data_IF_843607770769
#
_entry.id   IF_843607770769
#
_cell.length_a   1.000
_cell.length_b   1.000
_cell.length_c   1.000
_cell.angle_alpha   90.00
_cell.angle_beta   90.00
_cell.angle_gamma   90.00
#
_symmetry.space_group_name_H-M   'P 1'
#
loop_
_entity.id
_entity.type
_entity.pdbx_description
1 polymer ?
#
# COMPACT_ATOMS: atom_id res chain seq x y z
N UNK A 1 2.36 1.49 -34.66
CA UNK A 1 3.61 1.50 -33.17
C UNK A 1 4.63 0.85 -33.75
N UNK A 2 5.79 1.45 -32.89
CA UNK A 2 7.03 1.24 -32.94
C UNK A 2 8.06 0.63 -31.99
N UNK A 3 8.21 -0.24 -31.80
CA UNK A 3 9.14 -0.54 -30.69
C UNK A 3 10.51 -0.06 -30.79
N UNK A 4 11.44 0.42 -29.54
CA UNK A 4 12.08 1.61 -29.70
C UNK A 4 13.70 0.85 -28.63
N UNK A 5 14.47 1.05 -29.09
CA UNK A 5 16.01 1.18 -27.97
C UNK A 5 16.63 2.56 -28.07
N UNK A 6 16.27 2.70 -27.13
CA UNK A 6 16.47 4.17 -26.54
C UNK A 6 15.79 5.14 -27.62
N UNK A 7 16.61 5.73 -28.71
CA UNK A 7 15.84 6.68 -29.36
C UNK A 7 15.62 5.93 -31.20
N UNK A 8 16.19 5.02 -31.20
CA UNK A 8 16.24 4.29 -32.77
C UNK A 8 14.58 3.31 -32.58
N UNK A 9 14.01 3.07 -33.53
CA UNK A 9 13.26 2.13 -34.16
C UNK A 9 13.87 0.64 -34.61
N UNK A 10 13.83 -0.32 -33.66
CA UNK A 10 13.77 -1.37 -33.79
C UNK A 10 12.83 -2.47 -34.75
N UNK A 11 11.80 -2.10 -34.78
CA UNK A 11 10.33 -2.62 -35.38
C UNK A 11 9.23 -1.68 -35.73
N UNK A 12 8.58 -1.49 -36.68
CA UNK A 12 6.91 -1.42 -36.93
C UNK A 12 6.36 -2.60 -36.57
N UNK A 13 5.06 -2.13 -35.63
CA UNK A 13 4.15 -3.70 -35.24
C UNK A 13 3.00 -3.56 -36.19
N UNK A 14 2.89 -4.24 -36.73
CA UNK A 14 1.74 -4.70 -37.21
C UNK A 14 0.54 -5.52 -36.35
N UNK A 15 -0.04 -4.66 -35.57
CA UNK A 15 -1.38 -5.41 -34.96
C UNK A 15 -1.59 -7.23 -35.59
N UNK A 16 -1.93 -7.69 -34.88
CA UNK A 16 -2.52 -9.03 -34.74
C UNK A 16 -3.99 -9.08 -33.72
N UNK A 17 -4.57 -9.69 -34.16
CA UNK A 17 -6.14 -9.79 -33.21
C UNK A 17 -5.47 -10.17 -31.97
N UNK A 18 -6.54 -10.05 -30.60
CA UNK A 18 -6.14 -10.53 -29.59
C UNK A 18 -4.95 -9.68 -28.55
N UNK A 19 -4.10 -8.46 -29.50
CA UNK A 19 -3.28 -7.67 -28.32
C UNK A 19 -4.21 -6.57 -27.15
N UNK A 20 -3.74 -6.89 -26.34
CA UNK A 20 -4.77 -6.41 -25.13
C UNK A 20 -3.52 -5.83 -23.95
N UNK A 21 -3.45 -4.59 -23.39
CA UNK A 21 -3.41 -4.46 -22.07
C UNK A 21 -4.12 -4.53 -21.20
N UNK A 22 -3.59 -4.81 -19.81
CA UNK A 22 -4.41 -5.37 -18.16
C UNK A 22 -3.79 -4.05 -17.43
N UNK A 23 -4.38 -3.46 -16.55
CA UNK A 23 -4.18 -2.94 -15.86
C UNK A 23 -5.11 -3.13 -14.45
N UNK A 24 -4.40 -3.72 -13.36
CA UNK A 24 -4.77 -4.47 -11.85
C UNK A 24 -4.13 -3.49 -10.70
N UNK A 25 -5.12 -2.79 -9.49
CA UNK A 25 -4.34 -2.24 -8.69
C UNK A 25 -3.73 -3.20 -7.92
N UNK A 26 -2.71 -2.70 -7.44
CA UNK A 26 -1.60 -3.49 -6.47
C UNK A 26 -1.17 -4.72 -7.60
N UNK A 27 -1.70 -4.94 -8.67
CA UNK A 27 -1.60 -6.42 -9.52
C UNK A 27 -0.35 -6.37 -11.03
N UNK A 28 -1.78 -6.27 -11.92
CA UNK A 28 -0.72 -6.89 -13.35
C UNK A 28 -0.74 -5.48 -14.03
N UNK A 29 0.01 -5.32 -14.77
CA UNK A 29 0.12 -3.54 -15.14
C UNK A 29 1.04 -3.95 -16.23
N UNK A 30 0.51 -4.81 -17.37
CA UNK A 30 1.46 -4.56 -18.85
C UNK A 30 0.62 -4.71 -20.15
N UNK A 31 1.44 -4.69 -20.99
CA UNK A 31 1.14 -4.37 -22.23
C UNK A 31 1.02 -6.19 -23.42
N UNK A 32 0.43 -6.60 -23.71
CA UNK A 32 0.60 -7.74 -24.57
C UNK A 32 -0.06 -7.65 -25.89
N UNK A 33 1.39 -7.90 -26.86
CA UNK A 33 1.23 -7.32 -28.06
C UNK A 33 1.14 -8.66 -29.33
N UNK A 34 0.51 -8.93 -29.74
CA UNK A 34 0.97 -9.87 -30.93
C UNK A 34 0.95 -9.53 -32.32
N UNK A 35 1.79 -9.64 -33.31
CA UNK A 35 1.92 -8.51 -34.23
C UNK A 35 2.78 -9.72 -35.22
N UNK A 36 3.12 -8.82 -36.41
CA UNK A 36 3.44 -9.60 -37.74
C UNK A 36 4.95 -8.87 -38.12
N UNK A 37 6.16 -9.47 -38.07
CA UNK A 37 7.26 -8.84 -38.55
C UNK A 37 7.53 -9.56 -39.42
N UNK A 38 7.50 -8.90 -41.04
CA UNK A 38 8.25 -9.56 -42.58
C UNK A 38 10.05 -9.83 -42.08
N UNK A 39 11.12 -9.56 -40.73
CA UNK A 39 12.15 -9.84 -40.86
C UNK A 39 12.03 -10.22 -39.52
N UNK A 40 12.97 -11.13 -39.03
CA UNK A 40 13.51 -11.35 -37.34
C UNK A 40 13.52 -10.51 -37.06
N UNK A 41 12.87 -9.76 -35.92
CA UNK A 41 13.29 -9.07 -34.60
C UNK A 41 13.83 -9.42 -33.26
N UNK A 42 14.98 -9.04 -33.15
CA UNK A 42 15.53 -9.25 -31.89
C UNK A 42 15.21 -8.33 -30.67
N UNK A 43 14.18 -8.62 -30.13
CA UNK A 43 13.94 -7.96 -28.91
C UNK A 43 15.22 -8.21 -27.89
N UNK A 44 15.42 -6.96 -27.30
CA UNK A 44 16.25 -7.13 -26.13
C UNK A 44 15.56 -6.50 -24.73
N UNK A 45 16.20 -6.63 -23.35
CA UNK A 45 15.74 -5.83 -22.59
C UNK A 45 15.67 -4.58 -22.04
N UNK A 46 14.50 -3.80 -21.74
CA UNK A 46 14.56 -2.26 -21.70
C UNK A 46 14.20 -2.02 -23.29
N UNK A 47 14.17 -3.13 -24.42
CA UNK A 47 13.05 -2.12 -25.69
C UNK A 47 11.71 -1.56 -25.09
N UNK A 48 11.21 -0.98 -25.36
CA UNK A 48 10.07 -0.14 -25.11
C UNK A 48 9.03 0.12 -26.03
N UNK A 49 8.29 0.40 -25.69
CA UNK A 49 6.71 1.04 -26.25
C UNK A 49 6.00 1.86 -25.68
N UNK A 50 5.51 3.07 -26.57
CA UNK A 50 4.82 4.85 -25.79
C UNK A 50 2.96 4.02 -26.04
N UNK A 51 2.37 3.54 -25.49
CA UNK A 51 1.15 3.39 -25.60
C UNK A 51 0.47 3.93 -24.49
N UNK A 52 -0.51 4.85 -25.13
CA UNK A 52 -1.16 5.81 -24.36
C UNK A 52 -1.00 6.61 -22.99
N UNK A 53 0.29 7.38 -23.63
CA UNK A 53 1.39 8.05 -22.77
C UNK A 53 2.10 7.10 -21.66
N UNK A 54 1.79 5.91 -21.45
CA UNK A 54 2.53 5.02 -20.60
C UNK A 54 3.48 4.25 -21.30
N UNK A 55 4.87 4.18 -20.83
CA UNK A 55 6.08 3.35 -21.31
C UNK A 55 6.19 2.10 -20.93
N UNK A 56 6.02 1.10 -22.07
CA UNK A 56 6.03 -0.30 -21.52
C UNK A 56 7.29 -0.82 -21.95
N UNK A 57 8.17 -1.81 -21.43
CA UNK A 57 9.13 -2.09 -21.44
C UNK A 57 9.31 -3.77 -21.38
N UNK A 58 10.12 -4.39 -22.32
CA UNK A 58 10.48 -5.69 -22.54
C UNK A 58 11.90 -5.95 -20.85
N UNK A 59 11.36 -6.68 -20.30
CA UNK A 59 11.68 -6.91 -19.02
C UNK A 59 12.69 -8.41 -19.26
N UNK A 60 11.75 -9.28 -19.51
CA UNK A 60 12.30 -10.81 -19.57
C UNK A 60 12.21 -11.48 -21.14
N UNK A 61 13.39 -12.00 -21.51
CA UNK A 61 13.57 -12.40 -22.51
C UNK A 61 12.33 -14.44 -22.88
N UNK A 62 12.02 -14.53 -21.61
CA UNK A 62 11.23 -15.73 -22.03
C UNK A 62 9.73 -15.14 -22.11
N UNK A 63 9.09 -14.45 -22.15
CA UNK A 63 8.08 -13.44 -22.55
C UNK A 63 7.66 -13.18 -23.79
N UNK A 64 8.77 -13.43 -24.69
CA UNK A 64 8.67 -13.19 -26.51
C UNK A 64 9.06 -14.38 -26.61
N UNK A 65 7.27 -14.95 -27.45
CA UNK A 65 7.64 -15.92 -28.13
C UNK A 65 7.08 -15.52 -29.66
N UNK A 66 8.38 -16.01 -30.76
CA UNK A 66 8.49 -16.08 -31.84
C UNK A 66 7.76 -17.34 -32.48
N UNK A 67 7.19 -16.88 -33.44
CA UNK A 67 7.51 -18.47 -34.84
C UNK A 67 6.79 -17.65 -36.26
N UNK A 68 7.87 -18.52 -37.13
CA UNK A 68 7.97 -18.38 -38.57
C UNK A 68 6.73 -18.88 -39.22
N UNK A 69 6.15 -18.12 -40.22
CA UNK A 69 5.14 -18.74 -40.75
C UNK A 69 5.70 -18.15 -42.24
N UNK A 70 4.43 -18.70 -43.07
CA UNK A 70 4.51 -18.41 -44.91
C UNK A 70 4.42 -16.90 -45.20
N UNK A 71 3.94 -15.91 -43.86
CA UNK A 71 3.67 -14.57 -43.90
C UNK A 71 4.85 -13.62 -43.41
N UNK A 72 5.23 -14.12 -42.57
CA UNK A 72 6.78 -13.64 -41.99
C UNK A 72 6.89 -14.27 -40.45
N UNK A 73 7.26 -13.49 -39.71
CA UNK A 73 7.54 -13.78 -37.97
C UNK A 73 6.80 -12.99 -37.58
N UNK A 74 5.67 -14.06 -36.29
CA UNK A 74 4.73 -13.80 -35.81
C UNK A 74 5.33 -13.56 -34.47
N UNK A 75 5.05 -12.56 -33.67
CA UNK A 75 5.45 -11.97 -32.22
C UNK A 75 4.23 -12.34 -30.91
N UNK A 76 4.65 -12.97 -29.73
CA UNK A 76 3.63 -12.64 -28.89
C UNK A 76 4.94 -11.70 -27.73
N UNK A 77 4.76 -10.70 -27.52
CA UNK A 77 5.52 -10.25 -26.57
C UNK A 77 4.43 -9.42 -25.25
N UNK A 78 5.06 -9.67 -24.39
CA UNK A 78 4.63 -8.77 -22.82
C UNK A 78 5.27 -8.29 -22.36
N UNK A 79 5.26 -6.96 -22.49
CA UNK A 79 5.63 -5.39 -22.10
C UNK A 79 5.41 -5.11 -20.64
N UNK A 80 6.17 -4.15 -19.95
CA UNK A 80 5.98 -4.19 -18.44
C UNK A 80 5.84 -2.60 -18.48
N UNK A 81 5.10 -2.19 -17.31
CA UNK A 81 5.12 -0.64 -16.90
C UNK A 81 6.18 -0.53 -16.28
N UNK A 82 6.22 0.86 -15.89
CA UNK A 82 7.21 1.47 -15.06
C UNK A 82 7.20 1.24 -13.57
N UNK A 83 5.94 0.14 -12.97
CA UNK A 83 5.91 0.00 -11.68
C UNK A 83 6.81 -1.48 -11.61
N UNK A 84 7.13 -2.31 -12.27
CA UNK A 84 7.96 -3.14 -12.71
C UNK A 84 9.45 -2.91 -11.80
N UNK A 85 9.88 -1.08 -12.24
CA UNK A 85 10.99 -1.07 -12.26
C UNK A 85 11.42 -1.11 -10.62
N UNK A 86 10.40 -1.06 -9.90
CA UNK A 86 10.57 -1.11 -8.07
C UNK A 86 11.12 -2.41 -8.13
N UNK A 87 10.95 -3.47 -8.78
CA UNK A 87 11.45 -4.72 -8.29
C UNK A 87 12.81 -5.16 -8.89
N UNK A 88 13.52 -4.03 -9.58
CA UNK A 88 15.13 -4.00 -9.91
C UNK A 88 15.89 -3.38 -8.93
N UNK A 89 15.12 -2.43 -8.13
CA UNK A 89 16.21 -1.52 -7.43
C UNK A 89 16.22 -2.10 -6.39
N UNK A 90 17.65 -1.98 -5.66
CA UNK A 90 17.98 -2.28 -4.27
C UNK A 90 17.00 -0.78 -3.26
N UNK A 91 17.18 -1.44 -2.54
CA UNK A 91 16.59 -0.62 -1.34
C UNK A 91 17.51 0.19 0.03
N UNK A 92 17.77 1.61 -0.07
CA UNK A 92 18.67 1.90 1.12
C UNK A 92 18.52 2.49 1.47
N UNK A 93 19.05 2.87 2.70
CA UNK A 93 18.62 4.49 3.61
C UNK A 93 19.29 5.30 3.03
N UNK A 94 18.20 6.43 2.49
CA UNK A 94 18.57 7.32 2.21
C UNK A 94 18.78 7.38 0.76
N UNK A 95 18.57 6.37 0.44
CA UNK A 95 18.96 5.91 -1.23
C UNK A 95 20.32 5.87 -1.61
N UNK A 96 21.14 5.67 -0.52
CA UNK A 96 22.81 5.54 -0.79
C UNK A 96 23.26 3.67 -0.75
N UNK A 97 24.11 3.13 -1.33
CA UNK A 97 24.36 2.04 -1.18
C UNK A 97 25.67 1.58 0.65
N UNK A 98 26.01 3.16 0.87
CA UNK A 98 26.89 2.95 2.49
C UNK A 98 25.62 1.67 3.05
N UNK A 99 26.54 1.09 3.30
CA UNK A 99 26.05 0.27 5.09
C UNK A 99 26.92 0.40 5.67
N UNK A 100 26.11 1.31 6.88
CA UNK A 100 27.21 2.50 8.14
C UNK A 100 26.01 1.21 9.42
N UNK A 101 26.37 1.13 10.25
CA UNK A 101 25.67 0.72 11.26
C UNK A 101 24.15 1.43 11.63
N UNK A 102 23.53 0.31 12.14
CA UNK A 102 21.80 0.46 11.84
C UNK A 102 21.22 0.61 10.56
N UNK A 103 22.15 0.22 9.33
CA UNK A 103 21.48 0.68 8.08
C UNK A 103 20.32 -0.13 7.69
N UNK A 104 19.93 -0.80 8.19
CA UNK A 104 18.96 -1.95 7.79
C UNK A 104 17.57 -1.62 8.26
N UNK A 105 17.17 -0.92 8.79
CA UNK A 105 16.15 -0.41 9.28
C UNK A 105 15.61 1.19 9.30
N UNK A 106 14.32 1.31 9.33
CA UNK A 106 13.96 2.65 9.35
C UNK A 106 12.63 3.26 9.48
N UNK A 107 12.19 3.83 11.02
CA UNK A 107 11.42 4.89 11.20
C UNK A 107 10.46 5.75 10.70
N UNK A 108 9.60 5.76 10.35
CA UNK A 108 9.10 7.09 9.63
C UNK A 108 7.28 7.20 9.21
N UNK A 109 6.82 8.16 9.19
CA UNK A 109 5.37 8.08 8.47
C UNK A 109 5.27 7.56 6.83
N UNK A 110 4.38 7.45 6.51
CA UNK A 110 3.66 7.01 4.76
C UNK A 110 5.17 8.23 4.19
N UNK A 111 4.68 9.27 4.53
CA UNK A 111 5.44 10.67 3.69
C UNK A 111 7.01 10.11 3.39
N UNK A 112 7.48 10.50 4.89
CA UNK A 112 9.12 9.81 4.62
C UNK A 112 9.38 8.60 3.96
N UNK A 113 8.47 7.55 4.01
CA UNK A 113 8.99 6.03 3.75
C UNK A 113 8.70 6.20 1.81
N UNK A 114 7.70 7.21 1.29
CA UNK A 114 7.41 7.41 0.05
C UNK A 114 8.82 8.65 -0.42
N UNK A 115 9.18 8.99 0.35
CA UNK A 115 10.49 10.64 0.21
C UNK A 115 11.89 9.59 -0.09
N UNK A 116 11.96 8.12 0.87
CA UNK A 116 13.07 7.40 0.43
C UNK A 116 12.84 6.27 -0.48
N UNK A 117 11.80 5.98 -1.20
CA UNK A 117 11.35 5.19 -2.18
C UNK A 117 12.08 6.07 -3.70
N UNK A 118 11.46 7.03 -3.24
CA UNK A 118 11.93 8.17 -4.63
C UNK A 118 13.22 7.79 -4.97
N UNK A 119 14.14 8.62 -3.48
CA UNK A 119 15.05 8.70 -3.87
C UNK A 119 15.98 7.57 -4.44
N UNK A 120 15.54 6.60 -3.75
CA UNK A 120 15.93 4.56 -4.23
C UNK A 120 15.60 4.85 -5.94
N UNK A 121 14.59 4.99 -6.06
CA UNK A 121 14.60 4.88 -7.36
C UNK A 121 15.10 5.72 -8.64
N UNK A 122 15.44 7.03 -8.10
CA UNK A 122 16.10 8.38 -8.87
C UNK A 122 17.48 7.72 -8.80
N UNK A 123 18.43 6.73 -7.49
CA UNK A 123 19.63 6.00 -8.22
C UNK A 123 20.08 5.19 -9.26
N UNK A 124 18.68 4.62 -9.29
CA UNK A 124 18.82 3.55 -10.44
C UNK A 124 18.41 4.58 -12.05
N UNK A 125 17.73 4.99 -11.79
CA UNK A 125 16.98 5.83 -13.04
C UNK A 125 16.27 7.17 -12.42
N UNK A 126 16.47 8.07 -13.79
CA UNK A 126 15.84 9.38 -12.95
C UNK A 126 13.99 9.59 -13.64
N UNK A 127 13.93 11.07 -13.05
CA UNK A 127 12.15 11.14 -13.30
C UNK A 127 10.98 10.97 -12.20
N UNK A 128 11.55 9.70 -10.99
CA UNK A 128 10.45 9.29 -9.96
C UNK A 128 9.99 10.56 -9.51
N UNK A 129 8.87 10.65 -9.22
CA UNK A 129 8.34 11.78 -7.77
C UNK A 129 7.45 11.32 -6.75
N UNK A 130 7.41 11.92 -6.03
CA UNK A 130 6.26 11.41 -4.84
C UNK A 130 4.80 12.35 -5.17
N UNK A 131 3.85 11.35 -5.30
CA UNK A 131 2.59 11.58 -5.52
C UNK A 131 1.69 11.99 -4.12
N UNK A 132 0.49 11.33 -4.08
CA UNK A 132 -0.03 11.62 -3.07
C UNK A 132 0.10 10.41 -2.19
N UNK A 133 -0.10 10.84 -0.74
CA UNK A 133 -0.07 9.93 0.03
C UNK A 133 -0.96 10.14 1.40
N UNK A 134 -1.03 9.03 1.97
CA UNK A 134 -2.04 9.15 3.64
C UNK A 134 -1.58 9.48 4.32
N UNK A 135 -2.11 10.47 5.27
CA UNK A 135 -1.00 10.49 7.17
C UNK A 135 -1.28 9.47 7.32
N UNK A 136 -0.26 9.17 8.15
CA UNK A 136 -0.05 7.69 8.91
C UNK A 136 0.75 7.77 9.86
N UNK A 137 0.07 6.82 10.99
CA UNK A 137 1.72 6.63 11.84
C UNK A 137 2.70 6.48 11.61
N UNK A 138 4.00 6.58 12.49
CA UNK A 138 5.30 5.83 12.31
C UNK A 138 5.51 4.34 12.45
N UNK A 139 6.10 4.11 11.36
CA UNK A 139 6.29 2.78 10.90
C UNK A 139 7.57 2.14 10.99
N UNK A 140 8.60 1.05 11.83
CA UNK A 140 9.25 0.56 11.18
C UNK A 140 9.15 -0.42 10.72
N UNK A 141 9.94 -0.59 8.93
CA UNK A 141 10.15 -1.81 8.39
C UNK A 141 11.84 -2.21 8.07
N UNK A 142 12.00 -3.14 8.87
CA UNK A 142 13.67 -3.71 8.38
C UNK A 142 13.57 -4.51 6.87
N UNK A 143 14.27 -3.63 6.01
CA UNK A 143 14.85 -3.77 4.64
C UNK A 143 15.96 -4.42 3.90
N UNK A 144 16.79 -5.22 4.85
CA UNK A 144 18.12 -5.87 4.68
C UNK A 144 17.78 -6.82 3.07
N UNK A 145 19.07 -6.32 1.97
CA UNK A 145 18.48 -7.32 0.75
C UNK A 145 17.22 -7.58 0.11
N UNK A 146 16.55 -6.15 0.30
CA UNK A 146 15.20 -6.45 0.01
C UNK A 146 14.94 -5.24 -1.09
N UNK A 147 14.13 -5.43 -1.99
CA UNK A 147 13.81 -4.83 -3.17
C UNK A 147 12.78 -3.33 -3.20
N UNK A 148 12.73 -2.40 -3.66
CA UNK A 148 12.11 -1.23 -3.51
C UNK A 148 10.75 -1.37 -3.38
N UNK A 149 10.29 -2.51 -4.22
CA UNK A 149 9.24 -2.90 -4.64
C UNK A 149 8.51 -3.92 -3.24
N UNK A 150 9.60 -4.60 -2.85
CA UNK A 150 9.21 -5.58 -1.49
C UNK A 150 8.88 -5.06 -0.13
N UNK A 151 9.97 -3.86 0.08
CA UNK A 151 9.71 -2.67 1.35
C UNK A 151 8.44 -1.88 0.82
N UNK A 152 7.88 -1.87 -0.22
CA UNK A 152 6.48 -0.97 -0.59
C UNK A 152 5.79 -1.69 -0.26
N UNK A 153 5.41 -2.81 -0.75
CA UNK A 153 4.35 -3.93 -0.13
C UNK A 153 4.19 -3.72 0.95
N UNK A 154 5.15 -4.26 1.66
CA UNK A 154 5.53 -4.66 3.26
C UNK A 154 4.48 -3.45 3.91
N UNK A 155 5.18 -1.99 3.73
CA UNK A 155 4.54 -0.74 4.24
C UNK A 155 2.85 -0.96 3.81
N UNK A 156 2.37 -0.92 2.68
CA UNK A 156 1.38 -1.18 2.57
C UNK A 156 0.65 -2.15 3.61
N UNK A 157 1.20 -3.04 3.64
CA UNK A 157 0.74 -4.14 4.22
C UNK A 157 0.32 -3.76 5.65
N UNK A 158 1.46 -2.81 6.45
CA UNK A 158 1.00 -2.68 7.84
C UNK A 158 0.18 -1.31 8.03
N UNK A 159 0.40 -0.03 6.93
CA UNK A 159 -0.85 0.21 6.61
C UNK A 159 -2.40 0.35 7.11
N UNK A 160 -2.32 -0.71 6.03
CA UNK A 160 -3.84 -0.99 5.39
C UNK A 160 -4.62 -0.89 4.19
N UNK A 161 -3.82 -0.59 3.42
CA UNK A 161 -3.61 0.83 2.47
C UNK A 161 -3.47 0.40 0.57
N UNK A 162 -3.13 0.78 0.13
CA UNK A 162 -3.15 0.50 -1.50
C UNK A 162 -1.85 1.04 -1.90
N UNK A 163 -1.46 1.00 -3.13
CA UNK A 163 -0.22 2.18 -3.53
C UNK A 163 -0.50 1.62 -4.95
N UNK A 164 -0.29 2.82 -6.21
CA UNK A 164 -0.12 2.75 -7.34
C UNK A 164 0.86 3.44 -8.28
N UNK A 165 1.31 3.10 -9.53
CA UNK A 165 2.32 3.91 -10.06
C UNK A 165 1.53 4.75 -11.26
N UNK A 166 1.68 6.22 -11.49
CA UNK A 166 1.30 6.58 -12.75
C UNK A 166 2.14 7.34 -13.24
N UNK A 167 2.56 6.90 -14.54
CA UNK A 167 3.89 7.18 -14.94
C UNK A 167 5.84 6.82 -14.19
N UNK A 168 5.92 7.70 -13.59
CA UNK A 168 7.03 7.77 -12.38
C UNK A 168 6.26 8.35 -11.57
N UNK A 169 5.17 8.39 -11.11
CA UNK A 169 4.61 8.95 -9.52
C UNK A 169 4.62 7.98 -8.77
N UNK A 170 5.22 7.77 -7.90
CA UNK A 170 4.96 6.87 -6.67
C UNK A 170 3.47 7.65 -5.47
N UNK A 171 2.19 6.87 -5.51
CA UNK A 171 1.41 7.61 -4.76
C UNK A 171 0.98 6.08 -3.56
N UNK A 172 0.97 7.04 -2.28
CA UNK A 172 0.32 5.86 -1.20
C UNK A 172 -1.07 6.35 -0.87
N UNK A 173 -1.58 5.16 -0.66
CA UNK A 173 -3.38 5.38 -0.33
C UNK A 173 -4.40 4.63 -1.30
N UNK A 174 -5.54 5.32 -1.02
CA UNK A 174 -6.64 4.15 -1.92
C UNK A 174 -6.76 5.29 -3.20
N UNK A 175 -6.87 4.14 -4.18
CA UNK A 175 -6.70 4.71 -5.68
C UNK A 175 -8.06 4.37 -5.76
N UNK A 176 -8.66 5.75 -5.74
CA UNK A 176 -10.72 5.85 -5.97
C UNK A 176 -10.69 7.01 -6.59
N UNK A 177 -11.54 7.20 -7.51
CA UNK A 177 -12.43 7.91 -8.53
C UNK A 177 -14.00 8.14 -8.43
N UNK A 178 -14.38 9.23 -8.73
CA UNK A 178 -15.85 9.13 -9.10
C UNK A 178 -16.39 8.72 -9.46
N UNK A 179 -17.73 8.15 -9.67
CA UNK A 179 -18.16 7.70 -10.84
C UNK A 179 -18.77 8.47 -12.04
N UNK A 180 -18.94 9.88 -11.22
CA UNK A 180 -19.23 10.98 -12.12
C UNK A 180 -20.93 10.22 -12.63
N UNK A 181 -21.82 9.64 -11.82
CA UNK A 181 -22.37 9.25 -12.13
C UNK A 181 -22.82 8.25 -13.67
N UNK A 182 -21.79 7.65 -13.86
CA UNK A 182 -21.82 6.53 -14.95
C UNK A 182 -22.42 5.79 -14.25
N UNK A 183 -23.57 4.65 -14.84
CA UNK A 183 -24.07 3.56 -14.16
C UNK A 183 -24.47 2.75 -15.47
N UNK A 184 -23.52 1.19 -15.24
CA UNK A 184 -24.14 0.17 -16.37
C UNK A 184 -24.61 -0.61 -16.14
N UNK A 185 -25.30 -1.16 -16.68
CA UNK A 185 -26.39 -2.67 -16.26
C UNK A 185 -26.20 -3.75 -17.04
N UNK A 186 -26.62 -4.80 -17.10
CA UNK A 186 -26.82 -5.89 -18.00
C UNK A 186 -27.69 -5.50 -19.27
N UNK A 187 -27.52 -5.61 -20.65
CA UNK A 187 -28.39 -5.63 -21.61
C UNK A 187 -28.05 -5.20 -22.59
N UNK A 188 -28.71 -4.94 -24.10
CA UNK A 188 -28.24 -4.27 -25.21
C UNK A 188 -28.64 -2.50 -25.03
N UNK A 189 -27.71 -2.02 -25.22
CA UNK A 189 -27.51 -0.51 -25.00
C UNK A 189 -27.34 0.09 -23.46
N UNK A 190 -27.21 -0.66 -22.78
CA UNK A 190 -26.91 -0.53 -21.14
C UNK A 190 -25.36 -0.58 -20.44
N UNK A 191 -24.13 -1.14 -21.17
CA UNK A 191 -23.17 -0.92 -21.27
C UNK A 191 -22.24 -2.12 -20.70
N UNK A 192 -23.31 -3.24 -20.57
CA UNK A 192 -22.63 -4.95 -20.50
C UNK A 192 -23.41 -5.70 -20.91
N UNK A 193 -22.67 -6.59 -21.54
CA UNK A 193 -22.97 -7.73 -22.77
C UNK A 193 -23.11 -8.71 -21.92
N UNK A 194 -22.40 -9.08 -20.83
CA UNK A 194 -21.79 -9.81 -19.69
C UNK A 194 -21.47 -9.44 -18.73
N UNK A 195 -22.40 -10.29 -17.40
CA UNK A 195 -22.27 -9.85 -15.66
C UNK A 195 -22.50 -11.12 -15.35
N UNK A 196 -20.80 -11.41 -14.56
CA UNK A 196 -20.82 -12.48 -13.82
C UNK A 196 -20.43 -11.75 -12.70
N UNK A 197 -21.35 -12.50 -11.30
CA UNK A 197 -20.57 -12.84 -10.25
C UNK A 197 -19.85 -13.92 -9.43
N UNK A 198 -19.02 -13.94 -8.75
CA UNK A 198 -18.29 -15.01 -7.93
C UNK A 198 -17.80 -14.35 -6.57
N UNK A 199 -17.73 -15.40 -5.71
CA UNK A 199 -16.76 -14.64 -4.62
C UNK A 199 -15.63 -14.78 -4.80
N UNK A 200 -14.85 -13.76 -4.02
CA UNK A 200 -13.42 -13.38 -4.08
C UNK A 200 -12.68 -14.18 -3.95
N UNK A 201 -12.80 -14.93 -2.64
CA UNK A 201 -12.76 -16.43 -2.11
C UNK A 201 -12.76 -17.41 -1.40
N UNK A 202 -12.52 -18.20 -0.91
CA UNK A 202 -13.69 -19.20 0.25
C UNK A 202 -13.68 -18.43 1.27
N UNK A 203 -13.23 -17.21 1.56
CA UNK A 203 -13.10 -16.77 3.35
C UNK A 203 -14.27 -16.49 3.58
N UNK A 204 -15.11 -16.76 4.31
CA UNK A 204 -16.74 -16.18 5.07
C UNK A 204 -16.20 -15.14 5.45
N UNK A 205 -17.33 -14.10 5.38
CA UNK A 205 -17.87 -13.18 6.33
C UNK A 205 -17.28 -13.34 7.68
N UNK A 206 -17.09 -11.97 8.60
CA UNK A 206 -16.54 -12.37 9.96
C UNK A 206 -17.74 -11.26 10.36
N UNK A 207 -18.62 -12.11 11.52
CA UNK A 207 -19.77 -11.31 11.97
C UNK A 207 -19.80 -11.48 13.10
N UNK A 208 -18.78 -11.61 13.89
CA UNK A 208 -18.43 -11.58 15.86
C UNK A 208 -17.08 -11.59 15.63
N UNK A 209 -16.78 -10.09 16.39
CA UNK A 209 -14.69 -10.23 16.31
C UNK A 209 -14.85 -10.06 18.03
N UNK A 210 -13.77 -10.59 18.60
CA UNK A 210 -13.43 -10.93 20.11
C UNK A 210 -11.60 -10.14 19.71
N UNK A 211 -11.90 -8.53 19.80
CA UNK A 211 -10.56 -7.95 19.91
C UNK A 211 -9.81 -7.92 21.28
N UNK A 212 -8.40 -7.79 20.64
CA UNK A 212 -7.81 -7.38 21.95
C UNK A 212 -6.29 -6.95 21.60
N UNK A 213 -6.07 -5.73 22.56
CA UNK A 213 -4.78 -5.02 22.30
C UNK A 213 -3.27 -6.06 22.74
N UNK A 214 -2.38 -5.12 22.84
CA UNK A 214 -1.14 -5.33 23.29
C UNK A 214 -1.33 -5.93 24.87
N UNK A 215 -0.14 -6.16 25.69
CA UNK A 215 0.03 -6.85 26.89
C UNK A 215 0.63 -5.58 27.64
N UNK A 216 1.68 -4.54 26.72
CA UNK A 216 2.27 -3.41 27.35
C UNK A 216 1.51 -2.33 27.89
N UNK A 217 2.21 -1.95 29.03
CA UNK A 217 1.90 -0.51 29.86
C UNK A 217 0.62 -1.64 30.69
N UNK A 218 0.20 -2.26 30.96
CA UNK A 218 -1.09 -3.11 31.65
C UNK A 218 -0.06 -3.81 33.24
N UNK A 219 -0.96 -2.80 34.15
CA UNK A 219 -0.30 -3.52 35.71
C UNK A 219 -0.95 -4.82 35.97
N UNK A 220 -0.42 -5.68 37.25
CA UNK A 220 -1.10 -6.95 37.66
C UNK A 220 -2.56 -6.57 37.78
N UNK A 221 -2.93 -5.55 38.48
CA UNK A 221 -4.12 -4.91 38.86
C UNK A 221 -4.98 -4.46 37.77
N UNK A 222 -4.88 -4.97 36.39
CA UNK A 222 -5.36 -5.05 35.22
C UNK A 222 -6.67 -6.29 35.10
N UNK A 223 -6.07 -7.18 35.65
CA UNK A 223 -6.81 -8.36 35.74
C UNK A 223 -6.82 -9.06 34.18
N UNK A 224 -6.26 -9.15 33.47
CA UNK A 224 -5.73 -9.59 32.00
C UNK A 224 -4.41 -9.30 31.34
N UNK A 225 -4.18 -10.27 30.96
CA UNK A 225 -2.72 -10.65 29.86
C UNK A 225 -3.19 -9.55 29.05
N UNK A 226 -3.95 -9.21 28.63
CA UNK A 226 -3.79 -8.26 27.23
C UNK A 226 -4.69 -7.21 27.31
N UNK A 227 -4.76 -5.74 26.29
CA UNK A 227 -5.60 -4.84 26.45
C UNK A 227 -7.57 -5.51 26.07
N UNK A 228 -8.25 -5.28 26.67
CA UNK A 228 -9.72 -5.40 26.37
C UNK A 228 -10.32 -4.47 25.97
N UNK A 229 -11.08 -4.18 25.31
CA UNK A 229 -12.40 -3.44 24.60
C UNK A 229 -13.14 -2.84 26.19
N UNK A 230 -13.39 -1.54 26.23
CA UNK A 230 -14.07 -0.78 27.48
C UNK A 230 -15.40 -1.24 27.92
N UNK A 231 -16.24 -1.08 29.13
CA UNK A 231 -17.12 -1.18 29.75
C UNK A 231 -17.42 -3.54 29.72
N UNK A 232 -16.39 -4.26 29.86
CA UNK A 232 -16.69 -5.44 29.98
C UNK A 232 -17.08 -5.94 28.60
N UNK A 233 -17.57 -5.10 27.59
CA UNK A 233 -17.54 -5.67 26.48
C UNK A 233 -16.63 -6.88 25.87
N UNK A 234 -17.07 -7.87 25.38
CA UNK A 234 -16.08 -9.08 24.90
C UNK A 234 -15.89 -9.09 23.56
N UNK A 235 -16.92 -8.89 22.86
CA UNK A 235 -16.92 -9.01 21.59
C UNK A 235 -17.89 -7.88 21.03
N UNK A 236 -17.19 -7.16 19.33
CA UNK A 236 -18.32 -6.64 18.65
C UNK A 236 -19.30 -7.41 17.47
N UNK A 237 -20.46 -7.33 17.48
CA UNK A 237 -20.90 -7.78 16.07
C UNK A 237 -21.65 -7.09 15.31
N UNK A 238 -21.56 -7.55 13.89
CA UNK A 238 -22.66 -6.48 12.70
C UNK A 238 -23.06 -7.85 12.07
N UNK A 239 -23.83 -8.11 10.97
CA UNK A 239 -24.81 -8.70 10.36
C UNK A 239 -24.86 -10.66 10.76
N UNK A 240 -24.87 -10.48 12.14
CA UNK A 240 -25.14 -12.30 12.82
C UNK A 240 -26.65 -12.40 12.17
N UNK A 241 -27.91 -11.55 12.01
CA UNK A 241 -28.64 -11.57 11.59
C UNK A 241 -29.07 -12.07 10.33
N UNK A 242 -28.31 -11.44 9.08
CA UNK A 242 -28.28 -12.22 7.68
C UNK A 242 -27.21 -13.57 7.76
N UNK A 243 -26.04 -13.41 8.55
CA UNK A 243 -25.21 -14.48 7.92
C UNK A 243 -25.17 -15.47 8.87
N UNK A 244 -25.42 -15.81 10.46
CA UNK A 244 -25.15 -16.17 11.37
C UNK A 244 -24.29 -15.47 12.26
N UNK A 245 -23.58 -16.54 12.85
CA UNK A 245 -22.34 -16.20 13.52
C UNK A 245 -21.00 -16.93 13.27
N UNK A 246 -20.13 -16.00 13.21
CA UNK A 246 -19.21 -16.25 12.08
C UNK A 246 -17.96 -15.84 13.14
N UNK A 247 -17.11 -16.61 13.73
CA UNK A 247 -16.40 -15.81 14.96
C UNK A 247 -15.18 -15.41 14.51
N UNK A 248 -14.09 -14.61 15.26
CA UNK A 248 -12.78 -14.40 15.08
C UNK A 248 -12.15 -13.72 15.83
N UNK A 249 -11.08 -14.42 16.75
CA UNK A 249 -10.35 -13.52 17.69
C UNK A 249 -9.00 -12.91 16.79
N UNK A 250 -8.82 -11.60 17.18
CA UNK A 250 -7.73 -10.72 16.57
C UNK A 250 -7.02 -9.64 17.40
N UNK A 251 -5.71 -9.74 17.55
CA UNK A 251 -4.70 -8.80 18.39
C UNK A 251 -4.66 -8.13 17.16
N UNK A 252 -4.22 -6.78 18.21
CA UNK A 252 -4.28 -5.18 17.48
C UNK A 252 -3.22 -5.12 18.57
N UNK A 253 -1.96 -5.45 18.26
CA UNK A 253 -0.50 -5.37 18.93
C UNK A 253 0.17 -3.55 19.05
N UNK A 254 -0.63 -2.87 18.27
CA UNK A 254 -0.02 -1.40 18.09
C UNK A 254 -1.04 -0.74 19.24
N UNK A 255 -2.23 -1.56 20.09
CA UNK A 255 -2.70 -0.75 20.75
C UNK A 255 -2.67 -1.33 22.14
N UNK A 256 -2.16 -0.06 22.85
CA UNK A 256 -2.06 -0.19 24.22
C UNK A 256 -1.92 1.31 25.00
N UNK A 257 -2.05 1.01 25.94
CA UNK A 257 -2.20 2.36 27.09
C UNK A 257 -0.70 3.24 26.93
N UNK A 258 -0.86 4.29 26.21
CA UNK A 258 0.64 5.07 25.91
C UNK A 258 -0.19 6.38 25.83
N UNK A 259 0.80 7.43 26.35
CA UNK A 259 1.20 8.74 25.93
C UNK A 259 1.56 9.09 25.18
N UNK A 260 2.25 10.03 24.07
CA UNK A 260 3.10 10.63 23.27
C UNK A 260 3.42 12.21 24.27
N UNK A 261 4.81 12.06 24.14
CA UNK A 261 5.81 13.09 25.51
C UNK A 261 6.91 13.35 24.38
N UNK A 262 6.88 14.96 24.31
CA UNK A 262 8.14 15.71 23.70
C UNK A 262 8.86 16.19 25.29
N UNK A 263 10.45 15.80 24.33
CA UNK A 263 11.62 16.91 25.19
C UNK A 263 11.40 18.04 24.95
N UNK A 264 11.04 18.50 26.28
CA UNK A 264 10.95 20.05 26.48
C UNK A 264 12.37 20.44 26.73
N UNK A 265 13.15 20.13 27.29
CA UNK A 265 14.61 20.29 27.82
C UNK A 265 15.33 19.21 27.59
N UNK A 266 16.53 19.69 26.76
CA UNK A 266 17.80 18.77 27.23
C UNK A 266 18.72 19.39 27.86
N UNK A 267 19.19 18.46 28.93
CA UNK A 267 20.42 19.08 30.45
C UNK A 267 21.76 18.53 29.90
N UNK A 268 22.16 17.04 29.19
CA UNK A 268 22.68 16.77 29.02
C UNK A 268 22.61 15.62 27.61
N UNK A 269 23.92 15.05 27.04
CA UNK A 269 23.21 14.05 26.21
C UNK A 269 22.58 12.91 26.87
N UNK A 270 22.60 12.78 27.90
CA UNK A 270 21.31 11.21 28.32
C UNK A 270 20.57 11.42 29.19
N UNK A 271 20.74 13.12 29.40
CA UNK A 271 19.33 13.40 30.23
C UNK A 271 18.20 14.58 29.75
N UNK A 272 17.27 14.49 29.88
CA UNK A 272 16.23 14.98 29.18
C UNK A 272 15.00 15.38 30.08
N UNK A 273 14.20 16.19 30.06
CA UNK A 273 12.57 16.98 30.68
C UNK A 273 11.79 16.47 29.60
N UNK A 274 10.70 15.86 30.03
CA UNK A 274 9.48 16.07 29.35
C UNK A 274 8.33 16.71 30.09
N UNK A 275 8.61 18.01 30.37
CA UNK A 275 6.97 18.29 31.10
C UNK A 275 5.63 18.44 31.19
N UNK A 276 5.28 17.65 29.59
CA UNK A 276 4.20 17.44 29.09
C UNK A 276 3.52 16.55 29.83
N UNK A 277 4.45 15.41 30.22
CA UNK A 277 4.51 14.39 31.47
C UNK A 277 3.04 14.63 32.29
N UNK A 278 1.94 13.79 32.45
CA UNK A 278 0.96 14.29 33.31
C UNK A 278 0.88 13.46 34.99
N UNK A 279 1.53 12.26 35.09
CA UNK A 279 1.86 11.52 35.68
C UNK A 279 3.38 11.28 36.31
N UNK A 280 3.60 11.01 38.01
CA UNK A 280 4.77 10.76 38.25
C UNK A 280 4.76 8.98 38.16
N UNK A 281 6.35 9.18 37.71
CA UNK A 281 7.08 7.60 36.85
C UNK A 281 6.99 6.98 37.98
N UNK A 282 7.51 7.18 39.45
CA UNK A 282 8.05 6.20 40.30
C UNK A 282 6.06 5.48 40.80
N UNK A 283 5.44 6.20 40.64
CA UNK A 283 3.72 5.73 40.53
C UNK A 283 3.58 4.50 39.99
N UNK A 284 3.78 4.53 38.52
CA UNK A 284 3.99 3.48 37.94
C UNK A 284 4.60 2.77 37.43
N UNK A 285 5.96 2.42 38.39
CA UNK A 285 6.80 1.20 38.00
C UNK A 285 6.36 -0.21 37.97
N UNK A 286 6.77 -0.96 37.50
CA UNK A 286 6.57 -2.36 37.43
C UNK A 286 7.77 -2.96 38.44
N UNK A 287 7.74 -3.93 39.40
CA UNK A 287 8.99 -4.35 39.77
C UNK A 287 9.74 -5.34 38.93
N UNK A 288 10.96 -5.28 38.57
CA UNK A 288 11.65 -6.06 37.91
C UNK A 288 11.70 -5.65 36.50
N UNK A 289 10.91 -4.82 35.78
CA UNK A 289 11.24 -4.12 34.65
C UNK A 289 11.59 -2.80 34.28
N UNK A 290 12.38 -2.97 32.91
CA UNK A 290 12.82 -1.54 33.08
C UNK A 290 11.93 -0.78 32.14
N UNK A 291 11.73 0.76 32.80
CA UNK A 291 11.10 1.42 31.48
C UNK A 291 11.74 1.68 30.06
N UNK A 292 11.47 1.59 29.34
CA UNK A 292 11.79 1.75 27.91
C UNK A 292 11.11 3.01 27.20
N UNK A 293 12.10 4.57 26.57
CA UNK A 293 11.91 5.36 25.75
C UNK A 293 12.06 4.71 24.95
N UNK A 294 10.73 5.01 23.72
CA UNK A 294 11.27 4.61 22.23
C UNK A 294 10.86 5.82 21.91
N UNK A 295 11.55 6.77 21.12
CA UNK A 295 11.75 7.95 20.41
C UNK A 295 10.65 7.42 18.65
N UNK A 296 10.25 8.52 18.66
CA UNK A 296 9.02 8.29 17.61
C UNK A 296 10.02 9.19 16.38
N UNK A 297 10.32 10.33 16.92
CA UNK A 297 10.68 11.16 15.34
C UNK A 297 11.93 11.35 16.01
N UNK A 298 13.35 12.57 15.57
CA UNK A 298 14.12 12.95 15.64
C UNK A 298 15.66 12.10 15.12
N UNK A 299 16.54 12.70 15.65
CA UNK A 299 17.95 11.97 15.75
C UNK A 299 17.74 10.31 16.33
N UNK A 300 17.06 9.99 16.97
CA UNK A 300 16.99 8.78 17.73
C UNK A 300 15.66 7.32 17.61
N UNK A 301 14.89 8.40 16.25
CA UNK A 301 13.88 7.70 15.87
C UNK A 301 14.17 6.14 15.89
N UNK A 302 12.76 4.92 16.59
CA UNK A 302 12.93 3.82 16.71
C UNK A 302 13.57 3.23 17.29
N UNK A 303 14.88 3.81 18.29
CA UNK A 303 15.33 3.74 19.23
C UNK A 303 14.52 3.60 20.30
N UNK A 304 14.88 2.11 21.29
CA UNK A 304 14.43 2.24 22.67
C UNK A 304 15.29 2.30 23.44
N UNK A 305 15.13 2.96 24.44
CA UNK A 305 16.45 3.17 25.20
C UNK A 305 15.86 3.11 26.94
N UNK A 306 16.59 2.44 27.43
CA UNK A 306 16.04 2.22 29.13
C UNK A 306 16.50 3.63 29.58
N UNK A 307 15.29 3.80 30.86
CA UNK A 307 15.80 5.06 32.04
C UNK A 307 16.45 4.31 32.87
N UNK A 308 17.56 5.27 32.93
CA UNK A 308 18.50 4.80 33.97
C UNK A 308 17.89 4.67 35.99
N UNK A 309 17.85 3.58 36.08
CA UNK A 309 17.60 3.45 37.59
C UNK A 309 17.79 4.29 38.59
N UNK A 310 16.54 4.97 39.36
CA UNK A 310 16.59 6.13 40.26
C UNK A 310 17.15 7.65 40.01
N UNK A 311 16.93 7.25 38.46
CA UNK A 311 17.26 9.28 37.62
C UNK A 311 16.24 9.87 37.64
N UNK A 312 15.35 9.28 37.93
CA UNK A 312 13.79 9.69 37.79
C UNK A 312 14.02 11.24 39.01
N UNK A 313 13.31 12.52 39.10
CA UNK A 313 12.77 13.51 39.18
C UNK A 313 11.69 14.01 38.91
N UNK A 314 10.30 13.60 39.61
CA UNK A 314 8.66 14.01 39.38
C UNK A 314 8.49 15.44 39.47
N UNK A 315 9.50 15.81 40.16
CA UNK A 315 8.99 17.87 39.80
C UNK A 315 9.36 18.42 38.75
N UNK A 316 10.36 17.91 38.52
CA UNK A 316 10.77 18.01 36.82
C UNK A 316 10.67 17.64 36.16
N UNK A 317 10.38 16.19 36.21
CA UNK A 317 10.06 15.31 35.18
C UNK A 317 11.20 15.49 34.00
N UNK A 318 12.11 14.74 34.78
CA UNK A 318 13.03 14.59 34.30
C UNK A 318 13.99 13.28 34.47
N UNK A 319 14.66 12.76 33.80
CA UNK A 319 15.59 11.41 33.54
C UNK A 319 16.41 11.02 32.75
N UNK A 320 17.40 10.21 33.13
CA UNK A 320 18.22 9.71 32.25
C UNK A 320 18.36 9.26 31.48
N UNK A 321 18.86 8.72 30.44
CA UNK A 321 18.69 7.49 29.39
C UNK A 321 19.90 6.62 29.88
N UNK A 322 20.22 5.02 29.67
CA UNK A 322 20.86 4.49 30.01
C UNK A 322 21.82 4.68 28.40
N UNK A 323 22.78 4.63 27.92
CA UNK A 323 23.57 4.13 26.40
C UNK A 323 23.53 3.30 26.21
N UNK A 324 23.38 2.64 25.18
CA UNK A 324 23.19 1.07 24.29
C UNK A 324 24.67 0.41 24.99
N UNK A 325 24.97 -0.70 25.05
CA UNK A 325 25.82 -1.32 25.81
C UNK A 325 26.63 -2.29 24.53
N UNK A 326 26.19 -2.07 22.85
CA UNK A 326 26.47 -2.71 21.96
C UNK A 326 27.77 -2.37 21.70
N UNK A 327 28.68 -3.80 21.75
CA UNK A 327 30.20 -3.68 21.47
C UNK A 327 30.07 -3.57 20.02
N UNK A 328 30.83 -2.26 19.31
CA UNK A 328 30.88 -1.94 17.97
C UNK A 328 29.32 -1.23 16.89
N UNK A 329 28.77 -0.75 18.53
CA UNK A 329 27.30 -0.18 17.55
C UNK A 329 28.29 1.62 17.72
N UNK A 330 26.53 2.85 17.23
CA UNK A 330 26.69 3.05 17.25
C UNK A 330 26.35 3.91 19.11
N UNK A 331 27.12 4.53 19.58
CA UNK A 331 26.85 4.94 21.18
C UNK A 331 25.61 5.62 20.95
N UNK A 332 24.38 5.07 21.64
CA UNK A 332 23.24 5.87 21.62
C UNK A 332 22.42 5.95 23.12
N UNK A 333 22.42 6.97 23.78
CA UNK A 333 22.83 8.43 23.48
C UNK A 333 24.45 8.80 23.07
N UNK A 334 24.95 9.47 22.46
CA UNK A 334 26.34 10.25 22.31
C UNK A 334 26.61 10.52 20.95
N UNK A 335 26.84 9.52 19.99
CA UNK A 335 27.13 9.83 18.57
C UNK A 335 25.98 10.04 17.60
N UNK A 336 24.88 9.74 18.29
CA UNK A 336 23.34 10.35 17.57
C UNK A 336 22.66 10.66 19.45
N UNK A 337 21.72 11.35 19.13
CA UNK A 337 21.15 12.52 20.30
C UNK A 337 20.00 12.44 20.30
N UNK A 338 19.07 12.84 20.80
CA UNK A 338 18.00 13.14 20.95
C UNK A 338 18.11 15.14 21.16
N UNK A 339 16.62 15.61 20.25
CA UNK A 339 16.76 17.25 20.69
C UNK A 339 15.42 17.40 20.88
N UNK A 340 15.28 18.68 21.24
CA UNK A 340 14.04 19.89 21.95
C UNK A 340 13.35 19.80 20.83
N UNK A 341 12.03 19.06 21.67
CA UNK A 341 11.22 19.02 20.74
C UNK A 341 10.66 17.39 19.90
N UNK A 342 11.84 16.44 20.20
CA UNK A 342 11.31 15.17 19.97
C UNK A 342 10.73 14.05 20.26
N UNK A 343 9.94 13.55 19.97
CA UNK A 343 8.53 12.41 20.28
C UNK A 343 9.01 11.57 20.69
N UNK A 344 8.54 10.98 22.04
CA UNK A 344 8.91 9.41 22.57
C UNK A 344 7.50 9.00 23.12
N UNK A 345 7.58 7.76 23.50
CA UNK A 345 6.68 6.89 24.21
C UNK A 345 7.45 5.87 24.99
N UNK A 346 6.88 6.01 26.42
CA UNK A 346 6.88 5.12 27.36
C UNK A 346 6.65 3.62 27.58
N UNK A 347 7.86 2.47 27.43
CA UNK A 347 6.56 1.40 27.94
C UNK A 347 7.43 0.56 29.30
N UNK A 348 7.39 -0.67 29.35
CA UNK A 348 7.56 -1.03 30.19
C UNK A 348 7.01 -0.75 31.86
N UNK A 349 5.84 -0.04 32.19
CA UNK A 349 5.22 0.39 33.51
C UNK A 349 3.75 0.54 33.14
N UNK A 350 3.13 0.78 34.43
CA UNK A 350 1.59 0.56 34.40
C UNK A 350 1.39 2.32 34.49
N UNK A 351 0.81 1.87 32.62
CA UNK A 351 0.19 3.58 33.13
C UNK A 351 -1.44 3.65 33.54
N UNK A 352 -1.42 4.96 33.75
CA UNK A 352 -2.34 5.86 34.82
C UNK A 352 -4.08 5.01 33.99
N UNK A 353 -5.11 4.74 34.81
CA UNK A 353 -6.18 4.58 34.48
C UNK A 353 -6.82 5.49 33.25
N UNK A 354 -6.34 6.22 33.19
CA UNK A 354 -7.09 7.85 31.72
C UNK A 354 -6.51 7.07 30.41
N UNK A 355 -4.82 6.42 30.45
CA UNK A 355 -4.42 5.98 29.74
C UNK A 355 -4.83 4.88 28.97
N UNK A 356 -5.20 3.60 30.04
CA UNK A 356 -6.20 2.80 29.54
C UNK A 356 -7.47 2.63 28.99
N UNK A 357 -8.24 3.27 29.94
CA UNK A 357 -9.16 4.05 29.29
C UNK A 357 -9.76 4.39 27.92
N UNK A 358 -8.28 5.22 27.34
CA UNK A 358 -8.52 5.73 26.01
C UNK A 358 -7.79 4.83 24.97
N UNK A 359 -7.11 3.82 25.50
CA UNK A 359 -6.28 3.06 24.76
C UNK A 359 -7.66 1.83 24.53
N UNK A 360 -8.95 1.67 25.61
CA UNK A 360 -10.09 0.92 25.13
C UNK A 360 -10.47 1.03 24.33
N UNK A 361 -11.01 2.44 24.33
CA UNK A 361 -11.75 3.28 23.38
C UNK A 361 -11.13 2.67 21.79
N UNK A 362 -9.85 3.32 21.67
CA UNK A 362 -9.09 3.27 20.32
C UNK A 362 -9.03 1.60 19.95
N UNK A 363 -8.91 0.19 20.76
CA UNK A 363 -8.96 -0.57 20.60
C UNK A 363 -10.76 -1.18 19.91
N UNK A 364 -11.61 -0.54 20.58
CA UNK A 364 -13.01 -0.33 20.27
C UNK A 364 -13.47 -0.13 18.85
N UNK A 365 -12.68 1.37 18.31
CA UNK A 365 -13.21 2.17 17.26
C UNK A 365 -12.28 1.50 15.84
N UNK A 366 -10.77 0.98 16.32
CA UNK A 366 -10.17 0.26 15.44
C UNK A 366 -11.20 -1.12 15.07
N UNK A 367 -11.11 -1.85 16.15
CA UNK A 367 -11.90 -3.18 15.71
C UNK A 367 -13.08 -3.44 15.43
N UNK A 368 -14.14 -1.86 15.49
CA UNK A 368 -15.33 -1.77 14.59
C UNK A 368 -15.05 -1.37 13.51
N UNK A 369 -14.10 -0.91 12.90
CA UNK A 369 -13.88 0.16 11.36
C UNK A 369 -12.91 -1.43 10.53
N UNK A 370 -12.30 -1.88 11.29
CA UNK A 370 -11.92 -3.33 10.99
C UNK A 370 -13.06 -4.56 10.73
N UNK A 371 -14.11 -4.95 11.60
CA UNK A 371 -15.43 -5.70 11.30
C UNK A 371 -16.20 -4.98 9.80
N UNK A 372 -16.29 -3.72 10.07
CA UNK A 372 -17.17 -3.29 9.05
C UNK A 372 -16.46 -3.24 7.52
N UNK A 373 -15.39 -3.37 7.76
CA UNK A 373 -14.55 -3.95 6.42
C UNK A 373 -14.71 -5.35 6.15
N UNK A 374 -15.65 -6.81 7.09
CA UNK A 374 -15.01 -8.05 7.34
C UNK A 374 -16.59 -8.34 6.96
N UNK A 375 -17.62 -7.78 7.34
CA UNK A 375 -19.01 -8.33 7.69
C UNK A 375 -19.83 -8.92 6.99
N UNK A 376 -19.28 -8.91 5.40
CA UNK A 376 -20.16 -9.10 4.32
C UNK A 376 -19.45 -9.61 3.30
N UNK A 377 -20.64 -10.28 2.67
CA UNK A 377 -19.57 -11.46 1.39
C UNK A 377 -19.07 -10.39 0.58
N UNK A 378 -17.32 -10.80 0.58
CA UNK A 378 -16.60 -9.81 -0.70
C UNK A 378 -17.38 -11.06 -1.92
N UNK A 379 -18.02 -10.27 -2.97
CA UNK A 379 -18.26 -10.46 -4.00
C UNK A 379 -17.12 -10.17 -5.09
N UNK A 380 -16.75 -10.47 -6.56
CA UNK A 380 -16.36 -10.33 -7.46
C UNK A 380 -17.63 -10.12 -8.65
N UNK A 381 -17.48 -8.84 -8.99
CA UNK A 381 -18.08 -8.87 -10.17
C UNK A 381 -17.53 -8.76 -11.64
N UNK A 382 -17.27 -9.49 -12.70
CA UNK A 382 -16.58 -9.46 -13.81
C UNK A 382 -17.52 -8.73 -14.99
N UNK A 383 -17.73 -8.02 -15.72
CA UNK A 383 -18.52 -7.21 -16.58
C UNK A 383 -17.62 -7.26 -18.19
N UNK A 384 -18.23 -7.72 -19.01
CA UNK A 384 -17.88 -7.25 -20.41
C UNK A 384 -18.43 -6.21 -20.78
N UNK A 385 -17.95 -5.22 -21.31
CA UNK A 385 -18.55 -4.44 -22.16
C UNK A 385 -18.76 -4.35 -23.14
N UNK A 386 -20.19 -3.36 -23.52
CA UNK A 386 -20.71 -3.69 -24.99
C UNK A 386 -19.91 -2.36 -25.69
N UNK A 387 -18.98 -2.49 -26.70
CA UNK A 387 -18.23 -1.80 -26.99
C UNK A 387 -18.70 -0.79 -27.83
N UNK A 388 -19.99 -0.69 -28.22
CA UNK A 388 -20.38 0.00 -29.44
C UNK A 388 -20.88 1.28 -28.21
N UNK A 389 -22.13 0.78 -27.04
CA UNK A 389 -22.28 1.72 -25.78
C UNK A 389 -20.93 2.76 -25.49
N UNK A 390 -19.49 1.97 -25.55
CA UNK A 390 -18.63 2.32 -24.90
C UNK A 390 -17.87 3.96 -25.32
N UNK A 391 -18.15 3.56 -27.16
CA UNK A 391 -17.87 4.58 -28.15
C UNK A 391 -18.51 5.10 -28.16
N UNK A 392 -19.90 4.92 -28.43
CA UNK A 392 -20.88 6.19 -28.98
C UNK A 392 -21.30 7.06 -27.85
N UNK A 393 -21.10 6.66 -26.67
CA UNK A 393 -20.97 7.62 -25.38
C UNK A 393 -19.79 8.56 -24.69
N UNK A 394 -18.51 7.93 -25.17
CA UNK A 394 -17.26 8.31 -25.20
C UNK A 394 -16.71 7.94 -23.69
N UNK A 395 -17.27 6.39 -23.03
CA UNK A 395 -16.90 6.39 -22.10
C UNK A 395 -15.69 5.46 -21.90
N UNK A 396 -14.65 6.35 -20.81
CA UNK A 396 -13.47 5.65 -20.74
C UNK A 396 -13.43 5.61 -19.11
N UNK A 397 -13.44 4.08 -18.43
CA UNK A 397 -13.09 3.79 -17.31
C UNK A 397 -11.70 3.76 -16.66
N UNK A 398 -11.17 4.41 -15.75
CA UNK A 398 -9.88 4.02 -15.46
C UNK A 398 -9.74 2.96 -14.08
N UNK A 399 -8.93 2.10 -14.11
CA UNK A 399 -8.72 1.45 -12.42
C UNK A 399 -8.62 2.40 -10.93
N UNK A 400 -9.41 2.13 -10.02
CA UNK A 400 -9.71 2.77 -9.36
C UNK A 400 -11.34 3.83 -9.24
N UNK A 401 -11.65 3.64 -10.18
CA UNK A 401 -12.80 4.44 -11.02
C UNK A 401 -14.08 3.80 -10.44
N UNK A 402 -15.14 4.78 -8.82
CA UNK A 402 -16.29 4.31 -8.94
C UNK A 402 -17.19 4.20 -10.22
N UNK A 403 -18.14 2.68 -10.28
CA UNK A 403 -19.29 3.02 -11.36
C UNK A 403 -20.23 1.99 -10.66
N UNK A 404 -21.17 2.72 -11.26
CA UNK A 404 -22.69 2.15 -10.57
C UNK A 404 -23.01 1.15 -11.31
N UNK A 405 -23.28 -0.09 -11.06
CA UNK A 405 -23.94 -1.20 -11.69
C UNK A 405 -25.04 -1.66 -11.10
N UNK A 406 -25.91 -1.80 -12.34
CA UNK A 406 -27.24 -1.96 -11.26
C UNK A 406 -27.60 -3.68 -12.55
N UNK A 407 -28.26 -4.33 -11.41
CA UNK A 407 -29.08 -5.60 -12.25
C UNK A 407 -30.12 -5.88 -11.09
N UNK A 408 -31.28 -6.38 -11.75
CA UNK A 408 -32.32 -6.89 -11.14
C UNK A 408 -32.49 -8.24 -10.49
N UNK A 409 -31.45 -9.16 -11.68
CA UNK A 409 -31.36 -10.05 -11.53
C UNK A 409 -30.36 -10.86 -10.47
N UNK A 410 -29.39 -10.32 -10.44
CA UNK A 410 -28.04 -10.45 -9.75
C UNK A 410 -28.52 -9.49 -8.17
N UNK A 411 -29.43 -9.01 -7.79
CA UNK A 411 -30.09 -8.00 -6.74
C UNK A 411 -28.58 -6.83 -6.28
N UNK A 412 -28.47 -6.80 -7.61
CA UNK A 412 -27.32 -5.52 -7.31
C UNK A 412 -27.50 -3.88 -7.56
N UNK A 413 -27.35 -2.84 -6.78
CA UNK A 413 -27.67 -1.92 -7.26
C UNK A 413 -26.68 -0.57 -6.56
N UNK A 414 -25.93 -0.62 -7.08
CA UNK A 414 -24.56 0.25 -6.12
C UNK A 414 -23.69 0.50 -6.68
N UNK A 415 -23.04 1.37 -5.94
CA UNK A 415 -21.23 2.14 -7.02
C UNK A 415 -20.43 0.89 -6.75
N UNK A 416 -19.75 0.52 -7.38
CA UNK A 416 -18.37 -0.83 -7.32
C UNK A 416 -17.25 0.02 -7.55
N UNK A 417 -16.48 -0.42 -7.27
CA UNK A 417 -15.05 -0.04 -7.84
C UNK A 417 -14.40 -0.76 -8.67
N UNK A 418 -13.58 0.07 -9.71
CA UNK A 418 -12.76 -1.18 -10.82
C UNK A 418 -11.71 -1.13 -10.27
N UNK A 419 -10.79 -2.42 -10.05
CA UNK A 419 -9.84 -2.72 -9.93
C UNK A 419 -8.93 -3.45 -10.83
N UNK A 420 -9.53 -3.82 -11.89
CA UNK A 420 -8.65 -4.24 -12.92
C UNK A 420 -9.46 -4.33 -14.38
N UNK A 421 -8.95 -4.04 -15.07
CA UNK A 421 -9.15 -3.57 -16.44
C UNK A 421 -8.55 -4.26 -17.68
N UNK A 422 -9.23 -5.09 -18.48
CA UNK A 422 -8.73 -5.29 -19.31
C UNK A 422 -8.93 -4.81 -20.95
N UNK A 423 -8.17 -4.18 -21.55
CA UNK A 423 -8.60 -3.58 -22.81
C UNK A 423 -7.66 -4.19 -24.07
N UNK A 424 -9.02 -4.53 -25.15
CA UNK A 424 -8.15 -5.27 -26.24
C UNK A 424 -8.08 -3.96 -27.41
N UNK A 425 -6.93 -4.28 -27.91
CA UNK A 425 -6.10 -3.41 -28.90
C UNK A 425 -6.89 -4.14 -30.33
N UNK A 426 -7.52 -2.97 -30.70
CA UNK A 426 -8.06 -3.64 -32.63
C UNK A 426 -6.77 -3.07 -33.27
N UNK A 427 -7.05 -3.99 -34.30
CA UNK A 427 -5.97 -3.54 -36.16
C UNK A 427 -6.40 -2.51 -36.17
N UNK A 428 -5.89 -1.36 -36.82
CA UNK A 428 -6.18 -0.28 -37.70
C UNK A 428 -6.28 -0.62 -38.55
N UNK A 429 -7.85 -0.91 -39.64
CA UNK A 429 -8.23 -0.82 -40.27
C UNK A 429 -8.04 0.43 -41.06
N UNK A 430 -6.79 0.89 -41.98
CA UNK A 430 -6.78 1.59 -42.73
C UNK A 430 -7.72 1.71 -44.03
N UNK A 431 -9.04 2.12 -43.52
CA UNK A 431 -9.87 2.63 -45.13
C UNK A 431 -9.07 3.74 -44.83
N UNK A 432 -8.55 3.46 -46.33
CA UNK A 432 -8.31 4.43 -47.12
C UNK A 432 -9.14 5.45 -47.89
N UNK A 433 -9.70 6.17 -46.82
CA UNK A 433 -10.30 7.55 -47.69
C UNK A 433 -9.60 8.73 -46.86
N UNK A 434 -9.24 9.74 -47.99
CA UNK A 434 -8.11 10.55 -47.86
C UNK A 434 -8.64 11.97 -47.20
N UNK A 435 -8.56 11.88 -45.73
CA UNK A 435 -8.97 12.67 -44.59
C UNK A 435 -8.21 12.50 -43.05
N UNK A 436 -7.05 13.16 -43.51
CA UNK A 436 -6.04 13.73 -41.81
C UNK A 436 -6.98 13.82 -40.54
N UNK A 437 -7.34 12.90 -40.02
CA UNK A 437 -8.17 13.63 -38.97
C UNK A 437 -6.91 12.11 -37.97
N UNK A 438 -6.67 12.72 -37.17
CA UNK A 438 -6.07 11.75 -35.87
C UNK A 438 -6.87 10.63 -35.37
N UNK A 439 -6.97 9.23 -36.00
CA UNK A 439 -7.60 8.42 -35.16
C UNK A 439 -7.37 8.06 -34.01
N UNK A 440 -8.27 8.23 -32.97
CA UNK A 440 -8.00 7.96 -31.77
C UNK A 440 -8.19 6.35 -31.67
N UNK A 441 -7.15 5.80 -31.22
CA UNK A 441 -6.80 3.84 -31.26
C UNK A 441 -8.15 3.70 -30.55
N UNK A 442 -8.92 3.19 -31.09
CA UNK A 442 -9.85 2.38 -31.10
C UNK A 442 -9.76 1.17 -30.22
N UNK A 443 -10.60 1.06 -28.88
CA UNK A 443 -10.49 0.16 -27.87
C UNK A 443 -11.41 -0.59 -28.05
N UNK A 444 -11.26 -2.28 -28.24
CA UNK A 444 -12.94 -2.55 -28.76
C UNK A 444 -12.44 -3.67 -27.77
N UNK A 445 -13.04 -4.57 -27.09
CA UNK A 445 -13.55 -5.29 -25.70
C UNK A 445 -12.67 -5.15 -24.75
N UNK A 446 -13.49 -4.61 -23.67
CA UNK A 446 -13.07 -4.17 -22.38
C UNK A 446 -13.33 -5.06 -21.45
N UNK A 447 -12.73 -6.07 -20.81
CA UNK A 447 -13.34 -6.88 -19.40
C UNK A 447 -13.09 -5.94 -18.05
N UNK A 448 -13.91 -5.94 -17.39
CA UNK A 448 -13.70 -5.37 -16.31
C UNK A 448 -13.63 -6.31 -15.46
N UNK A 449 -12.78 -5.91 -14.11
CA UNK A 449 -12.91 -7.31 -13.24
C UNK A 449 -12.65 -5.99 -12.25
N UNK A 450 -14.47 -5.99 -11.24
CA UNK A 450 -14.67 -4.86 -10.31
C UNK A 450 -14.81 -5.84 -9.22
N UNK A 451 -14.23 -5.43 -7.65
CA UNK A 451 -13.95 -5.74 -6.30
C UNK A 451 -14.62 -4.90 -5.49
N UNK A 452 -15.52 -5.59 -4.94
CA UNK A 452 -16.16 -4.75 -4.01
C UNK A 452 -15.13 -5.31 -2.50
N UNK A 453 -14.70 -4.18 -1.97
CA UNK A 453 -14.11 -4.47 -0.54
C UNK A 453 -14.58 -2.96 0.80
N UNK A 454 -15.89 -3.42 1.30
CA UNK A 454 -16.22 -2.53 2.45
C UNK A 454 -15.28 -2.15 3.56
#
# INVERSE_FOLDING_TARGET
>A
MEIKRGNTVVCDVYLKDNSYTVEEIMGEDTLILNFLSRNVVELQINDYIDFEGTKYKVRHNEKVTKRETSLGWEYTVQFYSSRYDLLDAEFFLHGTPERKKNFDYYTGTARDWLTLFVKNMNRTGSGWVAGSCIESRMITLSFKDKKVGTVLDELIKELDTEYWISGQTINIGRREYSSNGLVLAQGEGMGFTELEVSAVDDTPPVTVLYPYGSDKNLGPDYGADYLLLPDGLLSIEKNVEKYGRIEKSMQFDHIFPKGEFAVTEKIDDYTLRASSMDFNLTDCLLDGVEVIVTFQDGGLAGYDLAIVEDSWDNDLKQFKLKQNDQENALKVPGDINFSVGDKFILTGLKMPQSYRDNASLQLQEEAQAWLDGKCEKRIQLRGKCDEIVFRLQNIFIACGQMVGVYSEQLDIDREIRVTKIKRYIEKDVHLHTGMNLPCPISLNRMVLRIWWMM
#
